data_IF_159280581943
#
_entry.id   IF_159280581943
#
_cell.length_a   1.000
_cell.length_b   1.000
_cell.length_c   1.000
_cell.angle_alpha   90.00
_cell.angle_beta   90.00
_cell.angle_gamma   90.00
#
_symmetry.space_group_name_H-M   'P 1'
#
loop_
_entity.id
_entity.type
_entity.pdbx_description
1 polymer ?
#
# COMPACT_ATOMS: atom_id res chain seq x y z
N UNK A 1 -13.54 3.26 -3.69
CA UNK A 1 -12.19 4.01 -3.19
C UNK A 1 -11.18 2.92 -2.60
N UNK A 2 -11.28 3.01 -1.20
CA UNK A 2 -10.87 2.16 -0.61
C UNK A 2 -10.15 0.88 -1.18
N UNK A 3 -10.59 0.31 -1.43
CA UNK A 3 -10.17 -1.00 -2.42
C UNK A 3 -8.68 -0.40 -3.18
N UNK A 4 -9.00 0.62 -4.00
CA UNK A 4 -7.87 1.39 -4.94
C UNK A 4 -6.99 1.58 -4.55
N UNK A 5 -7.09 2.20 -3.51
CA UNK A 5 -5.99 3.00 -2.51
C UNK A 5 -5.51 1.69 -1.52
N UNK A 6 -6.02 1.02 -1.05
CA UNK A 6 -5.76 -0.16 -0.53
C UNK A 6 -4.58 -1.42 -1.38
N UNK A 7 -5.18 -1.35 -3.30
CA UNK A 7 -4.30 -1.84 -3.97
C UNK A 7 -2.98 -1.23 -4.38
N UNK A 8 -3.24 0.22 -4.58
CA UNK A 8 -1.91 0.67 -4.26
C UNK A 8 -0.63 0.80 -2.74
N UNK A 9 -1.19 0.39 -1.83
CA UNK A 9 -0.60 0.66 -0.85
C UNK A 9 -0.06 -0.78 -0.96
N UNK A 10 -0.58 -1.88 -1.50
CA UNK A 10 0.24 -3.24 -1.23
C UNK A 10 1.34 -3.10 -2.62
N UNK A 11 1.06 -2.64 -3.57
CA UNK A 11 2.00 -2.16 -4.42
C UNK A 11 3.00 -1.73 -4.05
N UNK A 12 3.06 -0.92 -3.06
CA UNK A 12 4.09 0.39 -2.77
C UNK A 12 3.62 1.59 -3.44
N UNK A 13 3.13 1.85 -4.17
CA UNK A 13 2.68 3.21 -4.86
C UNK A 13 1.82 4.50 -4.05
N UNK A 14 1.27 3.99 -3.16
CA UNK A 14 0.66 4.90 -2.05
C UNK A 14 1.30 6.00 -1.64
N UNK A 15 1.03 7.24 -1.82
CA UNK A 15 1.66 8.12 -0.91
C UNK A 15 0.56 8.90 0.13
N UNK A 16 1.20 9.29 1.35
CA UNK A 16 0.14 10.00 2.48
C UNK A 16 -0.17 11.08 1.95
N UNK A 17 0.09 11.96 1.02
CA UNK A 17 -0.80 13.06 0.64
C UNK A 17 -2.00 12.69 -0.39
N UNK A 18 -1.83 11.24 -0.73
CA UNK A 18 -3.46 10.47 -1.47
C UNK A 18 -4.39 10.31 -0.60
N UNK A 19 -3.94 9.74 0.51
CA UNK A 19 -4.56 9.06 1.51
C UNK A 19 -4.85 10.36 2.23
N UNK A 20 -4.52 11.35 2.91
CA UNK A 20 -4.86 13.06 3.56
C UNK A 20 -6.18 13.50 2.44
N UNK A 21 -5.34 13.34 1.44
CA UNK A 21 -6.95 13.83 0.18
C UNK A 21 -8.09 13.38 0.17
N UNK A 22 -8.20 12.20 0.22
CA UNK A 22 -8.89 10.79 0.10
C UNK A 22 -9.89 11.00 1.45
N UNK A 23 -9.40 11.28 2.76
CA UNK A 23 -10.06 11.21 3.81
C UNK A 23 -10.47 13.10 3.76
N UNK A 24 -9.92 14.10 3.11
CA UNK A 24 -10.47 15.58 3.28
C UNK A 24 -11.80 15.69 2.37
N UNK A 25 -11.95 14.62 1.64
CA UNK A 25 -12.68 14.04 0.16
C UNK A 25 -14.02 13.46 0.60
N UNK A 26 -13.75 12.85 1.88
CA UNK A 26 -14.99 11.76 2.02
C UNK A 26 -14.67 10.94 1.72
N UNK A 27 -13.94 10.25 0.78
CA UNK A 27 -14.48 9.21 -0.12
C UNK A 27 -13.29 8.09 0.82
N UNK A 28 -12.84 8.17 2.01
CA UNK A 28 -12.35 6.86 3.10
C UNK A 28 -13.10 7.89 4.27
N UNK A 29 -12.56 6.78 5.77
CA UNK A 29 -13.04 7.32 6.71
C UNK A 29 -11.85 6.97 7.42
N UNK A 30 -11.46 7.68 8.23
CA UNK A 30 -9.71 7.97 9.10
C UNK A 30 -9.27 6.26 9.56
N UNK A 31 -10.43 5.57 10.14
CA UNK A 31 -9.73 4.23 10.02
C UNK A 31 -9.45 4.01 8.61
N UNK A 32 -10.28 3.64 7.85
CA UNK A 32 -9.41 3.36 6.81
C UNK A 32 -8.19 3.75 6.25
N UNK A 33 -8.21 4.98 6.62
CA UNK A 33 -6.54 5.64 6.09
C UNK A 33 -5.65 4.76 6.88
N UNK A 34 -5.96 4.54 8.49
CA UNK A 34 -4.86 3.60 9.31
C UNK A 34 -4.84 2.52 8.97
N UNK A 35 -5.79 1.75 8.20
CA UNK A 35 -5.69 0.28 8.15
C UNK A 35 -5.15 0.53 6.74
N UNK A 36 -5.15 1.31 5.55
CA UNK A 36 -4.33 1.55 4.24
C UNK A 36 -2.58 1.55 5.13
N UNK A 37 -2.79 2.46 5.38
CA UNK A 37 -1.08 2.87 6.34
C UNK A 37 -0.35 1.78 6.89
N UNK A 38 -1.51 0.51 7.91
CA UNK A 38 -0.22 -0.31 8.27
C UNK A 38 -0.73 -1.28 7.11
N UNK A 39 -1.22 -1.67 6.15
CA UNK A 39 -0.71 -2.83 5.35
C UNK A 39 0.31 -2.38 4.79
N UNK A 40 0.72 -0.78 4.26
CA UNK A 40 1.47 -0.17 3.39
C UNK A 40 3.15 -0.94 3.86
N UNK A 41 2.57 -0.47 5.31
CA UNK A 41 4.20 -0.62 6.50
C UNK A 41 4.10 -1.77 6.29
N UNK A 42 3.49 -3.20 6.62
CA UNK A 42 3.51 -4.24 6.59
C UNK A 42 4.21 -5.17 5.36
N UNK A 43 4.11 -4.23 4.07
CA UNK A 43 3.71 -5.05 2.94
C UNK A 43 5.52 -4.80 2.67
N UNK A 44 5.82 -3.05 3.18
CA UNK A 44 7.46 -2.87 2.75
C UNK A 44 7.83 -3.77 3.85
N UNK A 45 8.06 -4.34 4.96
CA UNK A 45 8.99 -5.82 5.65
C UNK A 45 8.35 -6.83 4.96
N UNK A 46 7.49 -7.53 4.57
CA UNK A 46 7.28 -8.43 3.61
C UNK A 46 8.23 -8.31 2.25
N UNK A 47 7.93 -7.45 1.58
CA UNK A 47 8.76 -7.02 0.21
C UNK A 47 10.58 -7.54 0.13
N UNK A 48 10.86 -7.40 1.28
CA UNK A 48 12.39 -7.93 1.14
C UNK A 48 12.61 -9.28 0.87
N UNK A 49 11.34 -10.43 0.15
CA UNK A 49 11.35 -11.72 0.56
C UNK A 49 10.85 -12.21 -0.87
N UNK A 50 10.72 -11.59 -1.93
CA UNK A 50 10.47 -12.48 -3.00
C UNK A 50 11.89 -11.88 -3.77
N UNK A 51 12.60 -11.58 -4.00
CA UNK A 51 13.92 -11.63 -5.11
C UNK A 51 13.58 -12.65 -6.17
N UNK A 52 12.91 -12.33 -7.23
CA UNK A 52 12.55 -12.60 -8.45
C UNK A 52 13.94 -13.00 -9.55
N UNK A 53 14.89 -13.84 -8.53
CA UNK A 53 15.57 -14.13 -8.48
C UNK A 53 15.35 -15.59 -9.01
N UNK A 54 15.18 -16.37 -9.82
CA UNK A 54 14.89 -17.72 -10.52
C UNK A 54 14.84 -17.71 -12.02
N UNK A 55 16.33 -17.94 -11.99
CA UNK A 55 17.10 -18.95 -12.93
C UNK A 55 18.00 -18.19 -14.17
N UNK A 56 18.91 -17.62 -14.31
CA UNK A 56 19.81 -17.33 -15.36
C UNK A 56 21.01 -18.14 -14.90
N UNK A 57 20.68 -19.60 -14.72
CA UNK A 57 22.19 -20.08 -14.82
C UNK A 57 22.29 -21.78 -15.00
N UNK A 58 22.41 -22.21 -15.95
CA UNK A 58 22.44 -23.62 -16.23
C UNK A 58 22.26 -23.86 -17.52
#
# INVERSE_FOLDING_TARGET
MYETLLGLARDGLLNKKMLDRAVAKGWITKAQEEEILRIAAEEKETGEGVNHDRANNG
#
